data_IF_401477574704
#
_entry.id   IF_401477574704
#
_cell.length_a   1.000
_cell.length_b   1.000
_cell.length_c   1.000
_cell.angle_alpha   90.00
_cell.angle_beta   90.00
_cell.angle_gamma   90.00
#
_symmetry.space_group_name_H-M   'P 1'
#
loop_
_entity.id
_entity.type
_entity.pdbx_description
1 polymer ?
#
# COMPACT_ATOMS: atom_id res chain seq x y z
N UNK A 1 9.99 -39.86 28.74
CA UNK A 1 10.45 -38.63 28.24
C UNK A 1 11.47 -38.51 27.82
N UNK A 2 12.77 -38.89 27.79
CA UNK A 2 14.06 -38.59 27.53
C UNK A 2 14.31 -39.50 25.70
N UNK A 3 13.50 -40.49 26.02
CA UNK A 3 13.48 -41.24 24.44
C UNK A 3 12.96 -41.01 23.52
N UNK A 4 11.80 -39.94 24.25
CA UNK A 4 10.97 -39.03 22.94
C UNK A 4 11.43 -38.10 22.39
N UNK A 5 12.03 -36.89 23.82
CA UNK A 5 13.17 -36.07 23.60
C UNK A 5 13.84 -36.28 22.36
N UNK A 6 14.59 -37.05 22.35
CA UNK A 6 16.08 -37.32 21.36
C UNK A 6 14.89 -37.69 20.24
N UNK A 7 14.08 -38.44 19.93
CA UNK A 7 13.32 -38.73 18.72
C UNK A 7 13.12 -37.68 18.19
N UNK A 8 12.48 -36.62 19.21
CA UNK A 8 11.36 -35.49 18.28
C UNK A 8 12.88 -34.56 18.03
N UNK A 9 14.03 -34.77 18.64
CA UNK A 9 14.86 -33.58 18.21
C UNK A 9 15.70 -34.21 17.12
N UNK A 10 15.51 -35.68 17.00
CA UNK A 10 16.98 -36.02 15.56
C UNK A 10 15.57 -36.26 14.16
N UNK A 11 13.96 -35.49 14.63
CA UNK A 11 13.02 -35.95 13.71
C UNK A 11 13.51 -34.46 13.19
N UNK A 12 13.29 -33.03 13.80
CA UNK A 12 13.61 -31.67 14.13
C UNK A 12 14.90 -31.58 12.70
N UNK A 13 15.84 -32.17 13.60
CA UNK A 13 16.93 -31.85 12.54
C UNK A 13 17.14 -32.82 11.33
N UNK A 14 16.61 -33.73 11.03
CA UNK A 14 16.19 -34.27 9.90
C UNK A 14 15.53 -33.54 9.12
N UNK A 15 14.32 -32.88 9.43
CA UNK A 15 13.97 -31.56 8.65
C UNK A 15 14.45 -30.49 8.17
N UNK A 16 15.21 -30.10 9.03
CA UNK A 16 16.68 -28.86 9.23
C UNK A 16 16.97 -29.18 8.37
N UNK A 17 17.76 -29.84 7.80
CA UNK A 17 18.84 -30.80 6.92
C UNK A 17 18.14 -30.53 5.60
N UNK A 18 16.69 -31.26 5.31
CA UNK A 18 16.48 -30.65 4.10
C UNK A 18 15.79 -29.32 3.77
N UNK A 19 15.63 -28.73 4.78
CA UNK A 19 15.36 -27.32 4.43
C UNK A 19 16.49 -26.18 4.17
N UNK A 20 18.28 -26.76 4.55
CA UNK A 20 19.30 -26.14 4.29
C UNK A 20 19.69 -26.88 2.48
N UNK A 21 19.31 -27.12 1.99
CA UNK A 21 19.86 -27.97 0.83
C UNK A 21 18.60 -27.27 0.01
N UNK A 22 17.26 -26.86 -0.05
CA UNK A 22 16.85 -25.69 -0.29
C UNK A 22 16.97 -24.22 -0.67
N UNK A 23 17.98 -23.77 -0.12
CA UNK A 23 18.31 -22.23 0.23
C UNK A 23 19.67 -22.55 -0.96
N UNK A 24 19.75 -21.24 -2.03
CA UNK A 24 20.08 -21.20 -2.57
C UNK A 24 20.76 -19.70 -2.62
N UNK A 25 21.84 -19.06 -2.69
CA UNK A 25 22.58 -18.05 -2.69
C UNK A 25 21.77 -16.93 -3.90
N UNK A 26 21.04 -17.56 -4.67
CA UNK A 26 20.22 -16.78 -5.52
C UNK A 26 19.20 -16.50 -4.92
N UNK A 27 19.11 -17.56 -4.45
CA UNK A 27 16.92 -17.38 -3.92
C UNK A 27 17.03 -16.00 -2.61
N UNK A 28 17.95 -16.31 -1.93
CA UNK A 28 18.13 -15.42 -0.97
C UNK A 28 18.71 -13.73 -1.40
N UNK A 29 19.49 -13.76 -2.74
CA UNK A 29 19.84 -12.52 -3.54
C UNK A 29 18.39 -11.54 -3.55
N UNK A 30 17.84 -12.57 -4.11
CA UNK A 30 16.75 -12.30 -5.33
C UNK A 30 15.30 -12.16 -3.80
N UNK A 31 15.33 -12.44 -3.04
CA UNK A 31 14.76 -12.31 -1.64
C UNK A 31 14.48 -10.94 -0.90
N UNK A 32 16.34 -11.07 -1.09
CA UNK A 32 16.92 -9.59 -0.56
C UNK A 32 16.75 -8.50 -1.19
N UNK A 33 16.53 -8.53 -2.50
CA UNK A 33 15.83 -7.66 -3.63
C UNK A 33 14.40 -7.26 -3.43
N UNK A 34 13.77 -7.78 -3.27
CA UNK A 34 12.37 -7.94 -2.98
C UNK A 34 11.60 -7.04 -1.67
N UNK A 35 12.37 -7.40 -1.05
CA UNK A 35 12.40 -6.77 0.79
C UNK A 35 12.93 -5.50 0.34
N UNK A 36 13.93 -5.05 -0.28
CA UNK A 36 14.83 -3.73 -0.33
C UNK A 36 13.64 -2.71 -1.70
N UNK A 37 12.83 -3.79 -2.64
CA UNK A 37 11.93 -3.12 -3.39
C UNK A 37 10.65 -2.75 -2.68
N UNK A 38 9.92 -3.41 -1.80
CA UNK A 38 9.13 -3.13 -1.09
C UNK A 38 9.52 -1.90 0.07
N UNK A 39 10.89 -1.44 0.89
CA UNK A 39 11.13 -0.76 1.98
C UNK A 39 11.36 1.14 0.72
N UNK A 40 11.72 0.70 -0.68
CA UNK A 40 11.84 1.58 -1.66
C UNK A 40 10.42 2.33 -2.58
N UNK A 41 9.67 1.08 -2.24
CA UNK A 41 8.23 1.61 -2.85
C UNK A 41 7.09 2.47 -1.85
N UNK A 42 7.79 2.25 -0.76
CA UNK A 42 6.68 3.08 0.09
C UNK A 42 7.44 4.22 0.47
N UNK A 43 8.49 4.89 -0.32
CA UNK A 43 9.14 6.41 0.37
C UNK A 43 8.32 7.25 -0.31
N UNK A 44 8.15 6.93 -1.78
CA UNK A 44 7.40 8.45 -2.19
C UNK A 44 6.25 8.56 -1.87
N UNK A 45 5.72 8.01 -0.77
CA UNK A 45 3.89 7.58 -0.24
C UNK A 45 4.42 8.71 0.74
N UNK A 46 5.09 8.06 1.89
CA UNK A 46 5.80 8.44 2.84
C UNK A 46 6.72 10.09 2.69
N UNK A 47 7.11 10.53 2.04
CA UNK A 47 7.55 11.75 1.77
C UNK A 47 6.61 12.71 1.22
N UNK A 48 5.59 12.12 0.23
CA UNK A 48 4.48 12.93 0.11
C UNK A 48 3.62 13.56 1.29
N UNK A 49 3.51 12.55 2.44
CA UNK A 49 2.51 13.27 3.47
C UNK A 49 3.25 13.76 4.53
N UNK A 50 4.88 13.59 4.87
CA UNK A 50 5.86 14.27 5.56
C UNK A 50 5.81 15.71 4.96
N UNK A 51 6.18 15.93 3.51
CA UNK A 51 6.67 17.13 2.69
C UNK A 51 5.35 18.04 3.00
N UNK A 52 4.15 17.32 2.74
CA UNK A 52 2.66 18.34 2.61
C UNK A 52 2.01 18.52 3.99
N UNK A 53 2.49 17.77 4.80
CA UNK A 53 2.39 18.03 6.61
C UNK A 53 0.68 18.08 6.66
N UNK A 54 0.08 17.56 5.84
CA UNK A 54 -0.96 17.19 5.39
C UNK A 54 -1.43 15.44 5.00
N UNK A 55 -2.73 15.02 5.84
CA UNK A 55 -3.09 13.96 4.84
C UNK A 55 -4.38 14.04 4.20
N UNK A 56 -4.86 14.86 3.73
CA UNK A 56 -6.27 15.70 3.10
C UNK A 56 -6.16 14.38 1.39
N UNK A 57 -7.15 13.86 1.07
CA UNK A 57 -7.34 13.20 0.44
C UNK A 57 -6.91 11.94 0.75
N UNK A 58 -6.29 11.24 1.71
CA UNK A 58 -6.25 9.76 2.02
C UNK A 58 -7.48 9.57 2.47
N UNK A 59 -8.29 8.32 1.77
CA UNK A 59 -9.34 7.43 2.55
C UNK A 59 -9.01 6.78 3.61
N UNK A 60 -9.95 7.46 4.87
CA UNK A 60 -9.63 6.70 6.46
C UNK A 60 -10.37 5.09 6.30
N UNK A 61 -10.89 4.47 5.22
CA UNK A 61 -11.90 3.31 5.02
C UNK A 61 -10.49 2.49 4.13
N UNK A 62 -9.54 2.67 2.83
CA UNK A 62 -8.82 2.56 2.27
C UNK A 62 -7.52 2.25 3.20
N UNK A 63 -7.48 2.78 4.79
CA UNK A 63 -6.24 2.72 6.15
C UNK A 63 -6.59 1.62 6.75
N UNK A 64 -7.68 1.69 7.12
CA UNK A 64 -8.53 0.83 7.92
C UNK A 64 -8.11 -0.24 7.68
N UNK A 65 -8.85 -0.78 6.57
CA UNK A 65 -8.90 -2.22 5.38
C UNK A 65 -7.69 -2.54 4.97
N UNK A 66 -6.43 -1.87 4.76
CA UNK A 66 -5.26 -2.16 4.15
C UNK A 66 -4.72 -2.59 5.48
N UNK A 67 -4.62 -2.09 6.80
CA UNK A 67 -3.56 -2.43 7.83
C UNK A 67 -4.33 -3.87 8.30
N UNK A 68 -6.18 -3.71 8.33
CA UNK A 68 -6.76 -5.15 9.11
C UNK A 68 -6.16 -5.92 8.29
N UNK A 69 -6.10 -6.24 6.96
CA UNK A 69 -5.77 -6.89 5.93
C UNK A 69 -4.62 -7.27 6.18
N UNK A 70 -3.58 -6.08 6.15
CA UNK A 70 -2.14 -6.71 6.33
C UNK A 70 -2.07 -7.12 7.90
N UNK A 71 -2.26 -6.81 8.93
CA UNK A 71 -2.49 -7.89 10.20
C UNK A 71 -3.07 -9.42 9.72
N UNK A 72 -3.69 -9.09 9.39
CA UNK A 72 -4.10 -10.99 9.00
C UNK A 72 -3.04 -11.31 7.87
N UNK A 73 -2.65 -11.05 6.82
CA UNK A 73 -1.89 -11.90 6.17
C UNK A 73 -0.33 -11.88 6.81
N UNK A 74 0.13 -11.01 7.98
CA UNK A 74 1.33 -10.89 8.88
C UNK A 74 0.54 -12.33 9.75
N UNK A 75 -0.55 -12.77 10.66
CA UNK A 75 -0.82 -13.24 11.05
C UNK A 75 -0.78 -14.56 10.27
N UNK A 76 -0.94 -14.67 8.90
CA UNK A 76 -1.31 -15.88 8.43
C UNK A 76 0.14 -16.76 8.24
N UNK A 77 0.95 -15.53 7.95
CA UNK A 77 2.29 -16.51 7.64
C UNK A 77 2.86 -16.63 8.64
N UNK A 78 2.73 -15.82 9.67
CA UNK A 78 3.20 -16.52 11.08
C UNK A 78 2.83 -17.70 11.80
N UNK A 79 1.42 -18.27 11.49
CA UNK A 79 0.65 -19.36 12.05
C UNK A 79 1.07 -20.47 10.90
N UNK A 80 1.57 -20.00 10.06
CA UNK A 80 1.50 -21.15 9.14
C UNK A 80 2.16 -22.40 9.51
N UNK A 81 2.18 -23.88 9.48
CA UNK A 81 3.24 -25.23 9.76
C UNK A 81 4.41 -24.80 9.27
N UNK A 82 4.44 -24.07 8.17
CA UNK A 82 6.45 -24.25 7.52
C UNK A 82 6.80 -23.34 7.94
N UNK A 83 6.22 -22.10 7.94
CA UNK A 83 6.84 -21.23 9.10
C UNK A 83 7.26 -21.60 10.48
N UNK A 84 6.32 -21.94 10.86
CA UNK A 84 6.59 -22.06 13.05
C UNK A 84 7.65 -23.39 12.38
N UNK A 85 8.01 -24.39 11.68
CA UNK A 85 8.89 -25.46 11.34
C UNK A 85 10.45 -24.75 11.25
N UNK A 86 10.43 -23.32 10.65
CA UNK A 86 11.65 -22.80 9.92
C UNK A 86 11.86 -22.15 11.09
N UNK A 87 11.24 -21.13 11.98
CA UNK A 87 11.35 -20.73 13.15
C UNK A 87 12.30 -21.72 13.97
N UNK A 88 11.46 -22.90 14.46
CA UNK A 88 11.85 -23.65 15.37
C UNK A 88 13.03 -24.01 15.02
N UNK A 89 13.62 -24.46 13.66
CA UNK A 89 14.97 -24.86 13.11
C UNK A 89 15.89 -23.74 13.56
N UNK A 90 15.82 -22.41 12.93
CA UNK A 90 16.51 -21.57 13.84
C UNK A 90 17.47 -21.69 14.75
N UNK A 91 17.10 -22.41 15.93
CA UNK A 91 17.57 -22.93 16.97
C UNK A 91 18.82 -23.59 16.52
N UNK A 92 19.12 -24.53 15.56
CA UNK A 92 20.24 -26.04 15.39
C UNK A 92 20.78 -25.31 14.06
N UNK A 93 20.41 -24.31 13.23
CA UNK A 93 21.42 -24.20 11.70
C UNK A 93 22.00 -22.75 12.22
N UNK A 94 22.29 -22.82 11.19
CA UNK A 94 23.80 -21.52 11.31
C UNK A 94 22.76 -20.46 10.83
N UNK A 95 23.24 -19.47 11.22
CA UNK A 95 22.94 -18.17 11.38
C UNK A 95 22.33 -17.44 9.53
N UNK A 96 23.06 -18.01 8.68
CA UNK A 96 23.18 -17.56 7.71
C UNK A 96 22.40 -18.05 6.84
N UNK A 97 21.41 -19.33 7.56
CA UNK A 97 20.73 -19.99 6.75
C UNK A 97 19.42 -19.61 7.15
N UNK A 98 19.46 -19.64 8.83
CA UNK A 98 18.17 -19.14 9.60
C UNK A 98 17.64 -17.60 8.86
N UNK A 99 18.51 -16.35 8.78
CA UNK A 99 18.40 -15.57 7.76
C UNK A 99 18.20 -15.50 6.77
N UNK A 100 18.01 -16.25 5.42
CA UNK A 100 17.96 -16.86 4.20
C UNK A 100 16.51 -17.56 4.51
N UNK A 101 16.09 -18.42 5.38
CA UNK A 101 14.87 -19.00 5.57
C UNK A 101 13.94 -17.71 5.96
N UNK A 102 13.84 -17.07 6.95
CA UNK A 102 12.64 -16.38 7.37
C UNK A 102 13.10 -15.02 6.54
N UNK A 103 13.32 -14.61 5.64
CA UNK A 103 13.62 -13.60 4.87
C UNK A 103 12.04 -13.48 4.12
N UNK A 104 11.36 -14.41 3.60
CA UNK A 104 9.64 -14.75 3.15
C UNK A 104 8.98 -14.11 4.35
N UNK A 105 9.08 -13.99 5.71
CA UNK A 105 8.37 -13.80 6.85
C UNK A 105 8.70 -12.56 6.94
N UNK A 106 9.82 -11.84 7.03
CA UNK A 106 9.99 -10.47 7.07
C UNK A 106 9.78 -9.39 5.87
N UNK A 107 10.07 -9.93 4.72
CA UNK A 107 9.17 -9.16 3.68
C UNK A 107 7.61 -8.85 3.97
N UNK A 108 6.87 -9.85 4.81
CA UNK A 108 5.36 -9.43 5.25
C UNK A 108 5.52 -8.82 5.78
N UNK A 109 6.75 -8.65 6.90
CA UNK A 109 6.66 -7.84 8.27
C UNK A 109 6.90 -6.25 7.89
N UNK A 110 7.48 -6.29 7.05
CA UNK A 110 8.12 -5.10 6.57
C UNK A 110 6.77 -4.37 5.72
N UNK A 111 5.92 -4.93 4.53
CA UNK A 111 5.23 -4.74 3.96
C UNK A 111 3.85 -4.61 5.16
N UNK A 112 3.72 -4.83 6.17
CA UNK A 112 2.91 -4.48 7.32
C UNK A 112 3.06 -3.70 7.76
N UNK A 113 4.09 -2.60 8.01
CA UNK A 113 4.96 -1.79 9.24
C UNK A 113 4.86 -1.01 8.21
N UNK A 114 5.41 -1.06 6.95
CA UNK A 114 5.28 0.46 6.49
C UNK A 114 3.96 0.59 5.85
N UNK A 115 3.05 -0.24 5.58
CA UNK A 115 1.88 0.52 5.89
C UNK A 115 1.17 0.72 6.85
N UNK A 116 1.39 0.45 8.04
CA UNK A 116 1.33 1.04 9.67
C UNK A 116 1.61 2.12 9.52
N UNK A 117 2.71 2.65 8.87
CA UNK A 117 3.21 3.61 9.17
C UNK A 117 2.91 4.64 8.18
N UNK A 118 1.57 4.21 7.74
CA UNK A 118 0.91 5.35 6.54
C UNK A 118 -0.02 5.51 7.57
N UNK A 119 -0.53 4.61 7.93
CA UNK A 119 -1.52 5.30 9.35
C UNK A 119 -1.55 5.77 10.63
N UNK A 120 0.40 5.83 10.95
CA UNK A 120 0.80 6.62 11.79
C UNK A 120 0.94 8.59 11.45
N UNK A 121 1.12 8.28 10.04
CA UNK A 121 1.68 9.27 9.32
C UNK A 121 -0.15 10.05 9.13
N UNK A 122 -0.44 9.38 8.95
CA UNK A 122 -2.40 10.08 8.35
C UNK A 122 -3.10 10.40 9.90
N UNK A 123 -2.53 9.76 10.93
CA UNK A 123 -3.20 9.89 11.87
C UNK A 123 -2.43 11.13 12.58
N UNK A 124 -0.79 11.85 12.49
CA UNK A 124 -0.03 12.74 12.83
C UNK A 124 -0.66 14.05 12.06
N UNK A 125 -0.76 13.69 10.63
CA UNK A 125 -0.85 14.79 9.58
C UNK A 125 -2.59 15.17 9.45
N UNK A 126 -2.94 14.54 10.27
CA UNK A 126 -5.25 14.10 9.61
C UNK A 126 -5.39 16.49 10.19
N UNK A 127 -5.56 16.92 8.65
CA UNK A 127 -6.33 18.59 8.98
C UNK A 127 -7.07 18.48 10.55
N UNK A 128 -6.75 18.87 11.28
CA UNK A 128 -7.47 19.47 12.44
C UNK A 128 -8.49 20.40 12.12
N UNK A 129 -9.61 21.03 12.05
CA UNK A 129 -10.24 21.88 11.51
C UNK A 129 -9.81 23.10 12.62
N UNK A 130 -9.09 24.07 12.00
CA UNK A 130 -8.50 25.34 12.84
C UNK A 130 -7.78 25.67 11.65
N UNK A 131 -8.96 27.24 11.32
CA UNK A 131 -8.26 28.28 10.71
C UNK A 131 -9.66 28.89 9.28
N UNK A 132 -10.55 27.50 8.99
CA UNK A 132 -11.50 28.03 7.70
C UNK A 132 -12.69 27.47 7.57
N UNK A 133 -13.28 28.29 9.13
CA UNK A 133 -14.58 28.01 9.60
C UNK A 133 -15.63 28.34 8.35
N UNK A 134 -15.38 29.22 7.28
CA UNK A 134 -16.11 29.94 6.69
C UNK A 134 -15.95 29.25 5.14
N UNK A 135 -15.49 28.51 4.50
CA UNK A 135 -15.42 28.15 3.47
C UNK A 135 -15.34 26.48 2.64
N UNK A 136 -15.61 25.29 3.56
CA UNK A 136 -15.16 24.27 3.78
C UNK A 136 -16.37 23.66 3.89
N UNK A 137 -17.85 23.70 2.77
CA UNK A 137 -19.07 22.51 2.90
C UNK A 137 -18.03 21.15 2.48
N UNK A 138 -16.71 20.66 1.85
CA UNK A 138 -16.10 19.56 1.43
C UNK A 138 -15.02 18.99 2.92
N UNK A 139 -15.26 19.22 4.03
CA UNK A 139 -14.85 18.34 4.70
C UNK A 139 -15.27 17.11 5.19
N UNK A 140 -15.25 15.59 4.13
CA UNK A 140 -16.03 14.57 4.49
C UNK A 140 -16.04 13.93 5.97
N UNK A 141 -14.34 14.00 6.56
CA UNK A 141 -13.94 13.39 7.56
C UNK A 141 -13.81 14.24 8.41
N UNK A 142 -14.09 13.76 9.62
CA UNK A 142 -13.24 14.75 10.99
C UNK A 142 -12.01 13.81 12.00
N UNK A 143 -11.57 14.33 13.40
CA UNK A 143 -10.37 14.02 13.51
C UNK A 143 -11.10 12.48 14.41
N UNK A 144 -12.24 12.79 14.81
CA UNK A 144 -12.68 11.61 15.68
C UNK A 144 -13.22 10.11 14.64
N UNK A 145 -13.12 10.27 13.19
CA UNK A 145 -12.73 9.85 12.38
C UNK A 145 -11.32 8.88 12.44
N UNK A 146 -10.21 9.15 12.19
CA UNK A 146 -9.11 9.38 12.35
C UNK A 146 -8.97 8.59 13.59
N UNK A 147 -9.31 9.17 15.17
CA UNK A 147 -9.19 8.21 16.33
C UNK A 147 -10.07 7.20 16.23
N UNK A 148 -10.93 6.68 15.76
CA UNK A 148 -12.01 5.81 15.50
C UNK A 148 -11.17 4.32 14.35
N UNK A 149 -10.43 5.19 13.30
CA UNK A 149 -9.91 4.06 12.59
C UNK A 149 -8.51 3.59 13.46
N UNK A 150 -7.91 4.61 13.87
CA UNK A 150 -6.49 4.00 14.37
C UNK A 150 -6.85 2.87 15.73
N UNK A 151 -8.02 2.98 16.51
CA UNK A 151 -8.18 2.24 17.49
C UNK A 151 -8.80 0.83 16.61
N UNK A 152 -9.60 1.11 15.54
CA UNK A 152 -9.82 -0.38 15.39
C UNK A 152 -8.93 -1.33 14.43
N UNK A 153 -8.00 -0.43 14.12
CA UNK A 153 -6.38 -0.98 13.63
C UNK A 153 -5.80 -2.04 14.44
N UNK A 154 -5.71 -0.79 15.89
CA UNK A 154 -5.21 -1.50 17.22
C UNK A 154 -5.81 -2.88 17.47
N UNK A 155 -7.55 -2.33 17.83
CA UNK A 155 -8.02 -3.28 18.63
C UNK A 155 -8.32 -4.93 17.94
N UNK A 156 -8.04 -4.76 16.95
CA UNK A 156 -8.13 -5.78 15.99
C UNK A 156 -6.88 -6.35 15.53
N UNK A 157 -5.91 -5.35 15.56
CA UNK A 157 -4.27 -6.44 15.55
C UNK A 157 -4.20 -7.46 17.03
N UNK A 158 -4.92 -6.31 18.27
CA UNK A 158 -4.65 -7.30 19.22
C UNK A 158 -5.50 -8.32 19.22
N UNK A 159 -7.03 -8.57 19.31
CA UNK A 159 -7.58 -9.38 19.17
C UNK A 159 -6.88 -10.61 18.44
N UNK A 160 -6.35 -10.21 17.02
CA UNK A 160 -5.96 -11.22 16.13
C UNK A 160 -4.49 -12.03 16.71
N UNK A 161 -3.60 -11.29 17.24
CA UNK A 161 -2.27 -11.52 18.20
C UNK A 161 -3.25 -12.45 19.36
N UNK A 162 -3.66 -12.30 20.31
CA UNK A 162 -4.48 -13.04 21.29
C UNK A 162 -4.88 -14.77 20.93
N UNK A 163 -5.69 -14.44 20.03
CA UNK A 163 -6.35 -15.66 19.05
C UNK A 163 -5.20 -16.82 18.83
N UNK A 164 -4.11 -16.14 18.04
CA UNK A 164 -3.14 -16.46 17.19
C UNK A 164 -2.33 -17.18 18.74
N UNK A 165 -1.88 -16.66 19.60
CA UNK A 165 -1.20 -17.13 20.58
C UNK A 165 -1.80 -18.03 21.32
N UNK A 166 -3.34 -18.07 21.55
CA UNK A 166 -4.13 -18.61 22.52
C UNK A 166 -4.14 -20.18 21.20
N UNK A 167 -4.26 -19.95 19.80
CA UNK A 167 -3.93 -21.35 19.51
C UNK A 167 -2.99 -21.91 19.44
N UNK A 168 -1.69 -21.32 19.07
CA UNK A 168 -0.44 -21.63 19.37
C UNK A 168 -0.15 -22.25 19.92
N UNK A 169 -0.67 -21.74 22.24
CA UNK A 169 -0.01 -22.01 23.07
C UNK A 169 -1.22 -23.88 23.74
N UNK A 170 -2.49 -23.14 23.47
CA UNK A 170 -3.29 -24.03 24.59
C UNK A 170 -4.15 -24.98 23.44
N UNK A 171 -4.55 -24.59 22.07
CA UNK A 171 -5.15 -25.68 20.94
C UNK A 171 -4.13 -25.53 19.60
N UNK A 172 -3.08 -25.97 19.35
CA UNK A 172 -2.16 -26.24 18.22
C UNK A 172 -3.10 -26.57 16.97
N UNK A 173 -3.90 -27.40 17.15
CA UNK A 173 -4.69 -28.33 16.48
C UNK A 173 -5.48 -27.50 15.84
N UNK A 174 -5.53 -26.66 15.80
CA UNK A 174 -6.48 -25.29 15.29
C UNK A 174 -5.74 -24.47 14.23
N UNK A 175 -4.30 -24.29 14.53
CA UNK A 175 -3.46 -23.13 13.78
C UNK A 175 -3.64 -23.25 12.66
N UNK A 176 -3.67 -24.30 11.97
CA UNK A 176 -3.47 -24.19 10.36
C UNK A 176 -5.02 -23.62 9.85
N UNK A 177 -6.30 -23.98 10.16
CA UNK A 177 -7.20 -23.68 10.19
C UNK A 177 -7.48 -22.02 10.20
N UNK A 178 -6.79 -21.69 11.38
CA UNK A 178 -6.76 -20.16 11.96
C UNK A 178 -6.08 -19.89 10.69
N UNK A 179 -4.69 -20.27 10.11
CA UNK A 179 -4.05 -19.64 9.05
C UNK A 179 -4.55 -19.40 8.14
N UNK A 180 -5.20 -20.69 7.67
CA UNK A 180 -6.06 -20.54 6.54
C UNK A 180 -7.59 -19.19 6.13
N UNK A 181 -7.86 -19.25 7.57
CA UNK A 181 -9.35 -18.14 7.95
C UNK A 181 -8.29 -16.87 7.72
N UNK A 182 -7.49 -16.73 8.40
CA UNK A 182 -6.68 -15.27 8.12
C UNK A 182 -6.88 -15.06 6.92
N UNK A 183 -6.06 -15.80 6.22
CA UNK A 183 -5.91 -15.70 4.91
C UNK A 183 -6.76 -15.42 3.86
N UNK A 184 -7.75 -16.13 3.54
CA UNK A 184 -9.53 -15.64 3.17
C UNK A 184 -9.84 -14.15 4.26
N UNK A 185 -9.32 -14.19 5.00
CA UNK A 185 -9.97 -13.00 5.51
C UNK A 185 -8.74 -11.59 5.19
N UNK A 186 -7.77 -11.74 4.78
CA UNK A 186 -6.75 -10.75 4.57
C UNK A 186 -7.84 -10.71 2.59
N UNK A 187 -7.89 -11.45 2.05
CA UNK A 187 -8.43 -11.61 0.51
C UNK A 187 -9.11 -10.59 0.55
N UNK A 188 -10.62 -11.03 1.30
CA UNK A 188 -11.62 -10.31 1.73
C UNK A 188 -11.72 -9.20 1.84
N UNK A 189 -10.94 -8.48 2.76
CA UNK A 189 -10.60 -7.60 3.21
C UNK A 189 -9.57 -6.50 2.04
N UNK A 190 -8.93 -6.98 1.37
CA UNK A 190 -8.47 -6.57 0.17
C UNK A 190 -9.22 -6.95 -1.06
N UNK A 191 -9.95 -7.30 -0.93
CA UNK A 191 -11.30 -7.11 -2.30
C UNK A 191 -12.11 -6.39 -1.90
N UNK A 192 -12.68 -5.40 -0.43
CA UNK A 192 -13.42 -4.36 -0.71
C UNK A 192 -12.27 -3.38 -0.25
N UNK A 193 -11.13 -3.41 -0.09
CA UNK A 193 -10.36 -1.76 -0.39
C UNK A 193 -9.83 -1.61 -1.77
N UNK A 194 -9.71 -2.65 -2.55
CA UNK A 194 -9.48 -2.17 -3.98
C UNK A 194 -10.78 -2.08 -5.08
N UNK A 195 -11.71 -2.58 -4.87
CA UNK A 195 -13.03 -2.88 -5.62
C UNK A 195 -13.81 -1.41 -5.96
N UNK A 196 -14.15 -0.90 -4.31
CA UNK A 196 -14.84 -0.19 -4.36
C UNK A 196 -13.79 1.36 -4.71
N UNK A 197 -12.57 1.47 -4.81
CA UNK A 197 -11.50 2.24 -5.21
C UNK A 197 -11.53 2.45 -7.05
N UNK A 198 -11.20 1.12 -7.48
CA UNK A 198 -11.96 0.73 -9.29
C UNK A 198 -13.00 1.34 -9.32
N UNK A 199 -13.93 1.32 -8.55
CA UNK A 199 -15.38 2.12 -9.20
C UNK A 199 -15.34 3.28 -9.46
N UNK A 200 -14.52 3.82 -7.86
CA UNK A 200 -14.85 5.34 -7.98
C UNK A 200 -13.90 5.99 -8.93
N UNK A 201 -12.53 5.84 -8.69
CA UNK A 201 -11.53 6.22 -9.94
C UNK A 201 -12.13 6.20 -11.45
N UNK A 202 -12.99 4.70 -11.93
CA UNK A 202 -13.37 4.71 -13.07
C UNK A 202 -14.83 5.71 -13.22
N UNK A 203 -15.17 6.15 -12.36
CA UNK A 203 -16.37 7.27 -11.97
C UNK A 203 -15.85 8.61 -11.77
N UNK A 204 -14.83 8.77 -11.56
CA UNK A 204 -14.37 10.36 -11.53
C UNK A 204 -13.46 10.44 -12.44
N UNK A 205 -12.77 9.65 -13.41
CA UNK A 205 -11.70 9.95 -14.28
C UNK A 205 -10.36 10.18 -13.64
N UNK A 206 -10.30 10.21 -12.38
CA UNK A 206 -8.87 10.09 -12.25
C UNK A 206 -8.31 9.30 -11.12
N UNK A 207 -6.96 9.02 -10.60
CA UNK A 207 -6.57 8.78 -9.19
C UNK A 207 -6.11 9.75 -8.46
N UNK A 208 -7.22 9.48 -7.17
CA UNK A 208 -7.26 10.57 -6.24
C UNK A 208 -5.68 10.78 -5.43
N UNK A 209 -6.21 10.22 -4.18
CA UNK A 209 -4.27 10.51 -3.34
C UNK A 209 -3.54 9.48 -3.79
N UNK A 210 -3.77 8.26 -4.35
CA UNK A 210 -3.17 7.33 -4.21
C UNK A 210 -1.64 7.41 -5.30
N UNK A 211 -0.30 7.05 -4.56
CA UNK A 211 0.80 7.47 -5.71
C UNK A 211 0.99 6.16 -6.12
N UNK A 212 1.08 6.85 -7.64
CA UNK A 212 1.12 6.29 -9.28
C UNK A 212 2.65 5.60 -9.12
N UNK A 213 3.46 6.70 -8.95
CA UNK A 213 5.19 6.02 -8.29
C UNK A 213 5.25 4.89 -7.64
N UNK A 214 4.35 4.94 -6.13
CA UNK A 214 4.38 3.76 -5.39
C UNK A 214 3.82 2.34 -6.05
N UNK A 215 2.62 2.34 -6.85
CA UNK A 215 2.05 1.28 -7.67
C UNK A 215 2.91 0.68 -8.82
N UNK A 216 4.03 1.74 -9.58
CA UNK A 216 4.28 1.30 -10.37
C UNK A 216 5.42 0.00 -10.02
N UNK A 217 5.81 0.24 -8.87
CA UNK A 217 6.92 -0.46 -8.22
C UNK A 217 6.10 -1.77 -7.67
N UNK A 218 5.31 -1.52 -6.86
CA UNK A 218 4.58 -2.59 -6.43
C UNK A 218 3.49 -3.55 -6.91
N UNK A 219 3.10 -2.83 -7.85
CA UNK A 219 2.32 -3.75 -9.13
C UNK A 219 3.35 -5.14 -9.31
N UNK A 220 4.23 -4.88 -10.16
CA UNK A 220 4.84 -6.12 -10.63
C UNK A 220 5.94 -6.60 -9.51
N UNK A 221 6.20 -5.60 -8.15
CA UNK A 221 7.19 -6.47 -7.28
C UNK A 221 6.13 -7.25 -6.71
N UNK A 222 4.64 -7.26 -6.46
CA UNK A 222 3.69 -8.06 -5.54
C UNK A 222 3.41 -9.07 -6.38
N UNK A 223 3.73 -9.14 -7.16
CA UNK A 223 3.46 -10.44 -8.40
C UNK A 223 4.69 -11.73 -8.26
N UNK A 224 5.47 -10.92 -8.67
CA UNK A 224 6.80 -11.54 -8.08
C UNK A 224 7.28 -12.08 -6.94
N UNK A 225 6.99 -10.92 -6.19
CA UNK A 225 6.80 -11.62 -4.25
C UNK A 225 5.81 -12.77 -4.38
N UNK A 226 4.82 -13.00 -4.67
CA UNK A 226 3.28 -13.69 -4.71
C UNK A 226 4.53 -15.06 -5.50
N UNK A 227 5.22 -14.94 -6.63
CA UNK A 227 5.51 -16.66 -6.73
C UNK A 227 6.91 -16.89 -6.14
N UNK A 228 7.75 -15.63 -5.57
CA UNK A 228 8.48 -16.01 -4.61
C UNK A 228 7.64 -17.03 -3.38
N UNK A 229 6.82 -16.54 -2.88
CA UNK A 229 5.94 -17.04 -1.89
C UNK A 229 5.21 -18.66 -2.05
N UNK A 230 5.05 -18.74 -3.31
CA UNK A 230 4.52 -19.73 -3.57
C UNK A 230 5.73 -20.81 -3.88
N UNK A 231 6.76 -20.48 -4.42
CA UNK A 231 8.09 -21.19 -4.47
C UNK A 231 8.12 -22.13 -2.92
N UNK A 232 8.41 -20.59 -2.24
CA UNK A 232 8.80 -21.42 -0.67
C UNK A 232 8.20 -22.09 -0.07
N UNK A 233 6.42 -21.85 -0.42
CA UNK A 233 5.60 -22.51 0.71
C UNK A 233 4.71 -23.48 -0.23
N UNK A 234 5.05 -24.20 -1.43
CA UNK A 234 4.36 -24.94 -2.22
C UNK A 234 3.11 -24.32 -2.00
N UNK A 235 2.23 -25.36 -2.72
CA UNK A 235 0.38 -25.69 -2.72
C UNK A 235 -0.49 -25.35 -1.19
N UNK A 236 0.85 -26.04 -0.44
CA UNK A 236 -0.10 -25.48 1.05
C UNK A 236 -0.41 -24.68 1.96
N UNK A 237 1.28 -23.22 1.24
CA UNK A 237 1.10 -22.08 1.61
C UNK A 237 0.16 -20.83 0.74
N UNK A 238 -1.15 -21.77 0.19
CA UNK A 238 -2.13 -20.68 -0.99
C UNK A 238 -2.71 -19.53 -0.37
N UNK A 239 -3.02 -19.68 1.10
CA UNK A 239 -3.55 -18.86 2.20
C UNK A 239 -2.83 -17.60 2.45
N UNK A 240 -1.31 -17.54 2.09
CA UNK A 240 -0.50 -16.75 2.41
C UNK A 240 -0.35 -16.27 0.81
N UNK A 241 0.28 -17.08 -0.25
CA UNK A 241 0.79 -16.09 -1.38
C UNK A 241 -0.47 -15.70 -2.01
N UNK A 242 -1.53 -16.36 -2.21
CA UNK A 242 -3.03 -15.98 -2.58
C UNK A 242 -3.12 -14.77 -2.73
N UNK A 243 -3.20 -14.23 -1.07
CA UNK A 243 -3.54 -12.70 -1.14
C UNK A 243 -2.73 -11.78 -2.12
N UNK A 244 -1.21 -11.66 -1.94
CA UNK A 244 -0.36 -10.93 -2.47
C UNK A 244 -0.54 -11.32 -4.22
N UNK A 245 -0.72 -12.17 -4.66
CA UNK A 245 -1.57 -12.54 -5.88
C UNK A 245 -2.85 -11.84 -6.81
N UNK A 246 -3.80 -11.72 -5.84
CA UNK A 246 -4.80 -10.98 -5.73
C UNK A 246 -4.84 -9.31 -5.27
N UNK A 247 -4.13 -9.13 -4.92
CA UNK A 247 -3.88 -7.88 -4.19
C UNK A 247 -3.00 -7.32 -5.46
N UNK A 248 -1.72 -7.98 -6.17
CA UNK A 248 -1.29 -7.53 -7.78
C UNK A 248 -2.02 -7.60 -8.85
N UNK A 249 -3.27 -8.04 -8.89
CA UNK A 249 -3.92 -7.57 -10.20
C UNK A 249 -4.63 -6.42 -9.78
N UNK A 250 -5.32 -6.47 -8.57
CA UNK A 250 -6.12 -5.37 -8.18
C UNK A 250 -5.25 -4.43 -8.21
N UNK A 251 -4.29 -4.29 -7.75
CA UNK A 251 -3.67 -2.94 -8.07
C UNK A 251 -3.15 -2.43 -9.63
N UNK A 252 -2.87 -3.99 -10.36
CA UNK A 252 -2.41 -3.23 -11.28
C UNK A 252 -3.44 -2.77 -11.92
N UNK A 253 -4.68 -3.63 -12.00
CA UNK A 253 -6.22 -2.62 -12.81
C UNK A 253 -6.34 -1.44 -12.04
N UNK A 254 -5.57 -0.85 -11.01
CA UNK A 254 -5.98 0.68 -10.52
C UNK A 254 -4.82 1.31 -11.45
N UNK A 255 -3.72 0.69 -11.59
CA UNK A 255 -2.09 1.77 -12.33
C UNK A 255 -2.27 1.71 -13.78
N UNK A 256 -3.59 1.13 -14.81
CA UNK A 256 -3.80 0.71 -16.05
C UNK A 256 -4.52 2.11 -16.01
N UNK A 257 -5.97 2.16 -15.47
CA UNK A 257 -6.85 3.19 -15.26
C UNK A 257 -6.05 4.47 -14.91
N UNK A 258 -5.39 4.32 -13.90
CA UNK A 258 -4.26 5.68 -13.51
C UNK A 258 -3.56 6.44 -14.67
N UNK A 259 -2.89 5.48 -15.16
CA UNK A 259 -1.62 5.59 -16.38
C UNK A 259 -2.35 6.65 -17.16
N UNK A 260 -3.64 5.73 -18.01
CA UNK A 260 -4.58 6.07 -18.84
C UNK A 260 -5.19 7.41 -18.50
N UNK A 261 -6.10 7.87 -17.13
CA UNK A 261 -6.46 9.10 -16.94
C UNK A 261 -5.49 10.30 -17.12
N UNK A 262 -4.22 9.80 -16.11
CA UNK A 262 -3.14 10.78 -16.51
C UNK A 262 -2.80 11.22 -17.72
N UNK A 263 -2.45 10.36 -18.89
CA UNK A 263 -2.32 10.45 -19.85
C UNK A 263 -3.51 11.54 -20.39
N UNK A 264 -4.35 11.25 -20.87
CA UNK A 264 -5.45 11.40 -21.06
C UNK A 264 -6.28 12.98 -20.90
N UNK A 265 -5.79 13.51 -19.65
CA UNK A 265 -5.59 15.16 -18.92
C UNK A 265 -4.35 15.48 -19.49
N UNK A 266 -3.24 15.35 -19.70
CA UNK A 266 -1.68 15.58 -20.11
C UNK A 266 -2.08 16.26 -21.90
N UNK A 267 -2.80 15.30 -22.64
CA UNK A 267 -3.40 15.30 -23.57
C UNK A 267 -4.11 16.68 -23.70
N UNK A 268 -5.14 16.41 -23.41
CA UNK A 268 -5.97 18.07 -22.98
C UNK A 268 -5.15 19.29 -23.42
N UNK A 269 -4.26 19.22 -21.80
CA UNK A 269 -3.65 20.66 -21.40
C UNK A 269 -2.72 20.66 -22.15
N UNK A 270 -1.79 20.07 -23.22
CA UNK A 270 -1.37 20.12 -24.09
C UNK A 270 -2.39 20.74 -25.45
N UNK A 271 -3.51 20.35 -25.84
CA UNK A 271 -4.70 20.59 -26.60
C UNK A 271 -4.91 22.20 -26.55
N UNK A 272 -4.71 22.08 -25.42
CA UNK A 272 -5.55 23.47 -25.09
C UNK A 272 -4.36 24.85 -25.14
N UNK A 273 -3.02 23.88 -24.35
CA UNK A 273 -2.25 25.38 -24.45
C UNK A 273 -1.79 25.32 -26.03
N UNK A 274 -1.70 24.39 -26.85
CA UNK A 274 -1.46 24.91 -28.66
C UNK A 274 -2.52 25.60 -29.24
N UNK A 275 -3.72 25.73 -28.75
CA UNK A 275 -5.07 26.50 -28.94
C UNK A 275 -4.53 27.95 -28.63
N UNK A 276 -4.64 28.46 -27.29
CA UNK A 276 -4.06 29.50 -27.01
C UNK A 276 -2.86 30.19 -27.65
N UNK A 277 -1.93 29.17 -27.90
CA UNK A 277 -0.28 29.66 -28.83
C UNK A 277 -0.13 29.92 -30.03
N UNK A 278 -1.75 29.35 -30.70
CA UNK A 278 -2.18 29.92 -32.52
C UNK A 278 -2.88 30.85 -32.40
N UNK A 279 -4.12 31.29 -31.38
CA UNK A 279 -4.66 32.23 -30.85
C UNK A 279 -4.65 33.61 -30.68
N UNK A 280 -3.13 33.57 -30.18
CA UNK A 280 -2.33 35.17 -30.16
C UNK A 280 -2.00 35.81 -31.31
N UNK A 281 -2.34 36.76 -31.83
CA UNK A 281 -1.98 37.32 -33.35
C UNK A 281 -0.81 37.93 -32.79
N UNK A 282 0.39 37.80 -33.59
CA UNK A 282 1.54 38.17 -33.84
C UNK A 282 0.78 39.68 -34.37
N UNK A 283 0.70 40.54 -33.73
CA UNK A 283 0.89 41.98 -33.53
C UNK A 283 2.46 42.69 -34.10
N UNK A 284 2.26 42.97 -34.95
CA UNK A 284 3.97 43.68 -35.96
C UNK A 284 3.08 44.76 -35.51
N UNK A 285 4.06 45.44 -34.91
CA UNK A 285 3.90 46.70 -34.46
C UNK A 285 5.38 47.24 -34.19
N UNK A 286 6.18 48.01 -35.07
CA UNK A 286 7.40 48.79 -34.42
C UNK A 286 7.87 49.25 -33.33
N UNK A 287 8.98 49.50 -32.47
CA UNK A 287 9.83 50.50 -31.96
C UNK A 287 9.88 50.72 -30.66
N UNK A 288 10.50 49.83 -29.94
CA UNK A 288 11.72 50.51 -29.02
C UNK A 288 11.50 50.89 -27.50
N UNK A 289 12.21 51.15 -26.30
CA UNK A 289 13.88 50.64 -26.38
C UNK A 289 13.42 49.83 -25.21
N UNK A 290 14.75 49.01 -24.99
CA UNK A 290 15.64 48.31 -24.00
C UNK A 290 14.97 48.62 -22.51
N UNK A 291 14.62 47.48 -21.56
CA UNK A 291 15.08 47.88 -20.24
C UNK A 291 14.32 46.64 -19.32
N UNK A 292 15.40 45.48 -19.17
CA UNK A 292 15.71 45.17 -17.76
C UNK A 292 14.49 43.88 -17.00
N UNK A 293 14.95 42.96 -16.92
CA UNK A 293 14.70 41.58 -16.48
C UNK A 293 15.30 42.29 -14.97
N UNK A 294 14.81 41.92 -14.00
CA UNK A 294 14.96 40.56 -13.11
C UNK A 294 13.80 39.91 -12.44
N UNK A 295 14.66 38.63 -12.28
CA UNK A 295 13.60 38.19 -11.17
C UNK A 295 12.71 37.17 -10.54
N UNK A 296 12.55 35.91 -10.63
CA UNK A 296 11.88 35.40 -9.15
C UNK A 296 9.84 34.72 -9.39
N UNK A 297 10.58 33.40 -9.60
CA UNK A 297 9.05 31.98 -9.37
C UNK A 297 8.43 32.78 -8.24
N UNK A 298 7.15 32.37 -9.08
CA UNK A 298 5.60 32.21 -8.19
C UNK A 298 4.41 31.87 -9.02
N UNK A 299 4.69 30.13 -8.27
CA UNK A 299 3.34 29.60 -8.85
C UNK A 299 1.99 30.20 -8.17
N UNK A 300 1.34 31.26 -8.52
CA UNK A 300 0.26 31.77 -8.07
C UNK A 300 -0.90 32.19 -9.06
N UNK A 301 -1.91 31.14 -10.04
CA UNK A 301 -2.47 31.52 -10.40
C UNK A 301 -4.20 31.18 -9.82
N UNK A 302 -5.02 32.34 -9.44
CA UNK A 302 -6.33 32.16 -8.86
C UNK A 302 -6.74 32.79 -10.21
N UNK A 303 -8.48 31.33 -10.16
CA UNK A 303 -9.89 31.47 -10.82
C UNK A 303 -10.17 32.26 -11.98
N UNK A 304 -10.79 31.81 -12.36
CA UNK A 304 -11.75 32.45 -13.83
C UNK A 304 -12.98 32.93 -13.12
N UNK A 305 -12.90 33.98 -13.63
CA UNK A 305 -14.47 34.68 -13.21
C UNK A 305 -15.84 33.65 -14.02
N UNK A 306 -17.12 33.68 -13.37
CA UNK A 306 -17.73 33.02 -14.36
C UNK A 306 -18.67 34.65 -14.51
N UNK A 307 -18.98 34.31 -15.69
CA UNK A 307 -19.94 35.79 -16.42
C UNK A 307 -20.86 35.65 -16.40
N UNK A 308 -21.63 36.19 -16.16
CA UNK A 308 -23.13 36.83 -16.08
C UNK A 308 -23.86 36.82 -17.37
N UNK A 309 -24.67 36.13 -17.19
CA UNK A 309 -25.47 36.22 -18.33
C UNK A 309 -26.63 37.71 -18.26
N UNK A 310 -25.85 38.63 -19.43
CA UNK A 310 -27.23 39.64 -19.81
C UNK A 310 -28.66 39.01 -20.70
N UNK A 311 -29.61 39.08 -19.91
CA UNK A 311 -30.57 38.88 -21.16
C UNK A 311 -31.52 40.03 -20.70
N UNK A 312 -31.72 40.72 -21.76
CA UNK A 312 -32.60 42.11 -21.46
C UNK A 312 -34.15 41.35 -21.56
N UNK A 313 -34.99 42.65 -20.91
CA UNK A 313 -36.28 42.95 -21.38
C UNK A 313 -37.46 42.18 -22.53
N UNK A 314 -38.26 41.85 -22.24
CA UNK A 314 -39.39 42.95 -23.59
C UNK A 314 -41.16 42.12 -22.28
N UNK A 315 -41.87 43.23 -21.91
CA UNK A 315 -43.15 43.62 -21.73
C UNK A 315 -44.12 43.19 -22.39
N UNK A 316 -45.28 42.60 -21.62
CA UNK A 316 -46.22 43.22 -20.99
C UNK A 316 -47.09 43.11 -19.52
#
# INVERSE_FOLDING_TARGET
AKLSKIQIISTLSCQCNIFTQIISLDLTRFRSLILLGILISYFPQHYRIIARRTSEGISPYFIVLGVTSGTCALANVLTLPASRTEIACCKVISTFECTSGLLGIAQVAAQWACFSLNLILFLIFFPRATIYSNLSESMIYTWRTALTVTLTCISHGLIVAMISIIFAVIRPSYLNGWANLLGIAATALTLTQYLPQITMTWKLGHVGSLSIPMMLIQTPGSLVWAASLASRLGINGWSTWGIFLVTGFLQGSLLVMGIYFELTRRNTIRHDRGILQRGTPESDDEGGPVGQDPLGSDETSPLLHSKPKLSTSVRK
#
